data_IF_385715054708
#
_entry.id   IF_385715054708
#
_cell.length_a   1.000
_cell.length_b   1.000
_cell.length_c   1.000
_cell.angle_alpha   90.00
_cell.angle_beta   90.00
_cell.angle_gamma   90.00
#
_symmetry.space_group_name_H-M   'P 1'
#
loop_
_entity.id
_entity.type
_entity.pdbx_description
1 polymer ?
#
# COMPACT_ATOMS: atom_id res chain seq x y z
N UNK A 1 -21.06 -3.44 32.42
CA UNK A 1 -20.45 -2.72 31.54
C UNK A 1 -19.62 -3.52 30.37
N UNK A 2 -20.28 -3.47 28.84
CA UNK A 2 -20.08 -4.22 27.92
C UNK A 2 -18.22 -4.06 27.45
N UNK A 3 -17.46 -4.50 27.77
CA UNK A 3 -16.08 -4.38 27.46
C UNK A 3 -15.84 -4.04 26.30
N UNK A 4 -16.36 -4.60 25.39
CA UNK A 4 -16.40 -4.32 23.72
C UNK A 4 -16.48 -2.64 23.36
N UNK A 5 -17.41 -2.06 24.07
CA UNK A 5 -17.58 -0.40 23.90
C UNK A 5 -16.57 0.42 24.57
N UNK A 6 -15.91 0.01 25.45
CA UNK A 6 -14.85 0.77 26.24
C UNK A 6 -13.67 1.10 25.12
N UNK A 7 -13.25 -0.82 25.07
CA UNK A 7 -11.98 -0.53 23.73
C UNK A 7 -12.25 -0.05 22.41
N UNK A 8 -13.69 0.22 21.61
CA UNK A 8 -13.83 0.98 20.53
C UNK A 8 -13.67 2.49 21.13
N UNK A 9 -13.88 3.10 21.92
CA UNK A 9 -14.12 4.52 22.77
C UNK A 9 -12.43 4.82 23.15
N UNK A 10 -11.75 3.76 23.62
CA UNK A 10 -10.41 3.91 23.71
C UNK A 10 -9.35 4.10 22.54
N UNK A 11 -10.10 3.16 21.37
CA UNK A 11 -9.52 3.18 19.93
C UNK A 11 -9.46 4.60 18.94
N UNK A 12 -10.66 5.35 19.82
CA UNK A 12 -10.94 6.36 18.48
C UNK A 12 -10.03 7.49 19.34
N UNK A 13 -10.17 7.40 20.37
CA UNK A 13 -9.06 8.42 21.62
C UNK A 13 -7.78 8.54 20.92
N UNK A 14 -7.14 7.03 20.80
CA UNK A 14 -5.66 6.97 20.88
C UNK A 14 -5.24 7.25 19.70
N UNK A 15 -6.82 7.10 18.37
CA UNK A 15 -6.64 7.90 17.01
C UNK A 15 -6.27 8.98 16.96
N UNK A 16 -7.15 9.89 17.40
CA UNK A 16 -7.20 11.28 17.55
C UNK A 16 -5.54 11.69 17.78
N UNK A 17 -5.73 11.49 18.99
CA UNK A 17 -3.91 11.56 20.06
C UNK A 17 -3.18 10.97 18.55
N UNK A 18 -2.64 10.48 18.31
CA UNK A 18 -1.63 9.69 17.31
C UNK A 18 -1.89 10.70 15.95
N UNK A 19 -2.93 11.04 15.22
CA UNK A 19 -3.18 11.92 14.56
C UNK A 19 -2.46 13.61 14.96
N UNK A 20 -2.63 13.89 15.65
CA UNK A 20 -2.41 15.36 16.23
C UNK A 20 -1.33 15.06 16.43
N UNK A 21 -0.59 14.00 17.46
CA UNK A 21 1.12 14.05 17.40
C UNK A 21 1.73 14.20 15.89
N UNK A 22 1.05 13.12 15.02
CA UNK A 22 1.65 13.14 13.68
C UNK A 22 1.68 13.92 12.51
N UNK A 23 0.82 14.74 12.56
CA UNK A 23 0.25 16.23 12.30
C UNK A 23 1.38 17.37 12.48
N UNK A 24 1.53 17.28 13.86
CA UNK A 24 2.52 18.07 14.39
C UNK A 24 4.27 17.69 13.65
N UNK A 25 4.43 16.14 13.76
CA UNK A 25 5.82 15.98 13.03
C UNK A 25 5.91 16.56 11.54
N UNK A 26 4.46 15.91 10.56
CA UNK A 26 4.63 16.30 9.32
C UNK A 26 4.77 18.20 9.21
N UNK A 27 4.17 18.90 9.63
CA UNK A 27 4.69 20.52 9.71
C UNK A 27 6.36 20.80 10.26
N UNK A 28 6.64 20.02 11.39
CA UNK A 28 7.95 19.89 11.94
C UNK A 28 9.11 19.78 11.37
N UNK A 29 8.91 18.41 10.15
CA UNK A 29 10.17 17.69 9.38
C UNK A 29 10.20 18.23 8.26
N UNK A 30 9.69 19.24 8.19
CA UNK A 30 10.00 20.15 6.78
C UNK A 30 10.93 21.47 6.76
N UNK A 31 11.56 21.45 7.99
CA UNK A 31 12.75 21.97 8.52
C UNK A 31 14.17 21.59 8.72
N UNK A 32 14.97 21.46 8.37
CA UNK A 32 16.81 20.64 7.84
C UNK A 32 16.70 20.46 9.48
N UNK A 33 17.30 21.56 11.00
CA UNK A 33 17.52 20.95 11.63
C UNK A 33 16.31 20.00 12.13
N UNK A 34 15.43 19.98 12.07
CA UNK A 34 14.06 19.27 12.47
C UNK A 34 14.72 17.58 12.38
N UNK A 35 15.06 17.63 11.04
CA UNK A 35 15.48 16.58 10.51
C UNK A 35 16.22 15.76 11.05
N UNK A 36 17.40 16.80 11.16
CA UNK A 36 18.94 16.52 11.78
C UNK A 36 18.72 16.00 13.19
N UNK A 37 17.74 16.76 14.03
CA UNK A 37 17.24 15.96 15.27
C UNK A 37 16.66 14.63 15.58
N UNK A 38 15.40 14.54 14.62
CA UNK A 38 14.76 13.44 14.61
C UNK A 38 16.09 12.26 13.57
N UNK A 39 16.57 12.30 13.06
CA UNK A 39 17.91 11.31 12.41
C UNK A 39 18.88 10.98 13.75
N UNK A 40 19.35 12.29 14.70
CA UNK A 40 20.12 12.34 16.00
C UNK A 40 19.56 11.14 16.49
N UNK A 41 17.67 11.02 16.84
CA UNK A 41 17.41 10.24 17.50
C UNK A 41 16.59 9.12 17.47
N UNK A 42 17.16 8.70 16.13
CA UNK A 42 16.77 7.32 15.27
C UNK A 42 15.60 7.06 15.52
N UNK A 43 14.39 8.55 14.61
CA UNK A 43 13.37 8.38 14.81
C UNK A 43 12.61 7.56 13.87
N UNK A 44 13.36 7.59 12.48
CA UNK A 44 12.55 6.66 11.47
C UNK A 44 12.50 5.32 11.76
N UNK A 45 13.82 4.73 12.13
CA UNK A 45 13.67 2.97 12.43
C UNK A 45 11.98 2.56 13.24
N UNK A 46 11.69 3.47 14.08
CA UNK A 46 10.61 3.36 14.89
C UNK A 46 9.48 3.92 13.90
N UNK A 47 9.16 4.76 13.29
CA UNK A 47 8.60 5.24 12.59
C UNK A 47 8.22 4.08 11.65
N UNK A 48 8.96 3.35 11.01
CA UNK A 48 8.64 2.67 9.53
C UNK A 48 8.41 1.16 10.77
N UNK A 49 8.71 0.90 12.19
CA UNK A 49 8.08 -0.24 12.80
C UNK A 49 6.58 -0.23 12.75
N UNK A 50 6.32 1.13 13.47
CA UNK A 50 4.83 1.64 13.26
C UNK A 50 3.84 1.56 11.92
N UNK A 51 4.81 2.10 10.82
CA UNK A 51 3.78 2.18 9.62
C UNK A 51 3.72 0.89 9.50
N UNK A 52 4.45 -0.20 9.81
CA UNK A 52 4.18 -1.66 9.43
C UNK A 52 3.24 -2.57 10.02
N UNK A 53 3.36 -1.73 11.77
CA UNK A 53 1.94 -2.25 12.08
C UNK A 53 0.44 -1.45 11.95
N UNK A 54 0.58 -0.63 11.10
CA UNK A 54 -0.86 0.91 11.21
C UNK A 54 -1.41 -1.13 9.59
N UNK A 55 -0.13 -0.88 8.83
CA UNK A 55 -0.35 -1.48 7.36
C UNK A 55 -1.14 -2.89 7.57
N UNK A 56 -0.67 -3.52 8.95
CA UNK A 56 -0.67 -4.64 8.98
C UNK A 56 -2.21 -4.84 9.96
N UNK A 57 -2.86 -3.96 10.23
CA UNK A 57 -4.17 -3.84 10.78
C UNK A 57 -5.19 -2.92 10.68
N UNK A 58 -5.05 -2.39 9.17
CA UNK A 58 -5.81 -1.05 8.63
C UNK A 58 -6.36 -2.03 7.39
N UNK A 59 -7.53 -1.84 7.24
CA UNK A 59 -8.00 -1.93 5.42
C UNK A 59 -7.88 -1.13 4.79
N UNK A 60 -7.69 -1.81 3.57
CA UNK A 60 -7.73 -0.45 1.95
C UNK A 60 -9.28 -0.96 1.19
N UNK A 61 -9.23 0.19 1.30
CA UNK A 61 -11.16 0.59 1.03
C UNK A 61 -10.84 0.53 -0.61
N UNK A 62 -11.73 0.13 -1.65
CA UNK A 62 -11.26 0.46 -3.28
C UNK A 62 -12.67 1.14 -3.36
N UNK A 63 -12.40 2.14 -4.39
CA UNK A 63 -13.53 3.34 -4.49
C UNK A 63 -14.43 2.59 -5.73
N UNK A 64 -14.46 1.32 -6.17
CA UNK A 64 -15.68 0.66 -6.69
C UNK A 64 -16.83 0.32 -5.18
N UNK A 65 -16.43 -0.07 -4.03
CA UNK A 65 -17.11 -0.62 -3.22
C UNK A 65 -17.94 0.35 -2.57
N UNK A 66 -18.02 1.94 -3.05
CA UNK A 66 -18.53 2.74 -2.57
C UNK A 66 -19.92 3.12 -2.88
N UNK A 67 -20.69 2.19 -3.87
CA UNK A 67 -21.79 2.54 -4.34
C UNK A 67 -22.95 1.32 -4.26
N UNK A 68 -22.27 0.12 -2.80
CA UNK A 68 -22.89 -0.37 -2.20
C UNK A 68 -23.33 0.30 -0.58
N UNK A 69 -23.62 1.51 -0.31
CA UNK A 69 -23.59 1.59 1.37
C UNK A 69 -24.55 2.67 1.60
N UNK A 70 -26.03 2.15 1.32
CA UNK A 70 -27.00 2.65 1.51
C UNK A 70 -27.96 1.83 2.51
N UNK A 71 -27.31 0.37 2.51
CA UNK A 71 -28.33 -0.72 3.23
C UNK A 71 -27.50 -1.99 3.11
N UNK A 72 -26.50 -2.05 4.18
CA UNK A 72 -25.66 -3.58 4.38
C UNK A 72 -24.54 -2.89 5.56
N UNK A 73 -25.04 -2.95 6.71
CA UNK A 73 -23.78 -3.05 8.20
C UNK A 73 -23.78 -4.85 8.11
N UNK A 74 -23.15 -5.11 6.80
CA UNK A 74 -22.91 -6.92 6.86
C UNK A 74 -21.64 -6.70 5.35
N UNK A 75 -21.12 -6.14 5.50
CA UNK A 75 -19.76 -6.57 4.51
C UNK A 75 -19.12 -6.89 5.48
N UNK A 76 -18.68 -8.03 5.60
CA UNK A 76 -17.77 -8.70 6.34
C UNK A 76 -16.57 -8.14 6.52
N UNK A 77 -16.12 -7.07 6.86
CA UNK A 77 -15.02 -6.59 7.35
C UNK A 77 -13.79 -7.41 8.11
N UNK A 78 -13.20 -7.78 7.94
CA UNK A 78 -12.17 -8.92 8.97
C UNK A 78 -12.21 -8.12 10.47
N UNK A 79 -13.00 -8.80 11.44
CA UNK A 79 -12.66 -8.46 12.72
C UNK A 79 -11.99 -7.84 12.86
N UNK A 80 -10.94 -8.40 12.29
CA UNK A 80 -9.24 -8.00 13.54
C UNK A 80 -8.67 -6.68 12.96
N UNK A 81 -9.08 -6.31 11.65
CA UNK A 81 -8.96 -4.92 11.05
C UNK A 81 -9.73 -4.10 11.73
N UNK A 82 -8.77 -2.54 11.86
CA UNK A 82 -9.31 -1.52 12.52
C UNK A 82 -9.28 -0.04 11.74
N UNK A 83 -10.98 0.45 11.85
CA UNK A 83 -10.59 1.41 11.24
C UNK A 83 -9.61 2.65 11.62
N UNK A 84 -8.53 3.34 10.82
CA UNK A 84 -7.80 4.27 11.34
C UNK A 84 -7.42 5.03 10.13
N UNK A 85 -7.90 5.58 9.88
CA UNK A 85 -8.01 6.45 8.71
C UNK A 85 -6.97 7.93 8.63
N UNK A 86 -6.03 7.98 7.42
CA UNK A 86 -5.25 9.43 7.57
C UNK A 86 -4.35 9.00 7.76
N UNK A 87 -3.90 7.99 8.70
CA UNK A 87 -2.26 7.83 9.85
C UNK A 87 -1.62 7.13 8.57
N UNK A 88 -2.29 6.50 7.71
CA UNK A 88 -0.88 6.34 6.83
C UNK A 88 -0.07 7.28 5.85
N UNK A 89 -1.39 7.99 5.77
CA UNK A 89 -0.36 9.57 4.50
C UNK A 89 0.04 10.18 5.04
N UNK A 90 -0.26 10.53 6.63
CA UNK A 90 0.63 11.06 7.44
C UNK A 90 2.32 10.62 7.89
N UNK A 91 1.73 9.52 8.05
CA UNK A 91 3.24 8.87 8.33
C UNK A 91 4.23 9.01 6.69
N UNK A 92 3.38 8.63 5.56
CA UNK A 92 4.54 8.56 4.67
C UNK A 92 4.67 9.52 4.10
N UNK A 93 4.12 10.80 4.87
CA UNK A 93 4.52 11.79 4.55
C UNK A 93 6.08 12.09 5.06
N UNK A 94 5.72 12.23 6.43
CA UNK A 94 7.09 12.39 7.37
C UNK A 94 8.27 11.45 6.81
N UNK A 95 8.00 10.42 6.58
CA UNK A 95 9.01 9.36 5.65
C UNK A 95 9.81 9.77 4.40
N UNK A 96 8.78 10.86 3.69
CA UNK A 96 9.16 11.51 2.58
C UNK A 96 10.19 12.50 2.80
N UNK A 97 10.06 13.11 3.49
CA UNK A 97 10.94 14.40 4.70
C UNK A 97 12.10 13.68 4.88
N UNK A 98 12.44 12.42 5.73
CA UNK A 98 13.29 12.32 6.62
C UNK A 98 14.01 11.52 5.23
N UNK A 99 14.08 10.74 4.32
CA UNK A 99 14.70 10.41 3.22
C UNK A 99 15.22 11.41 1.91
N UNK A 100 14.75 12.42 1.83
CA UNK A 100 14.98 13.45 1.14
C UNK A 100 16.70 13.97 1.34
N UNK A 101 17.04 13.48 -0.15
CA UNK A 101 18.33 13.98 -0.09
C UNK A 101 19.36 13.01 1.20
N UNK A 102 18.91 12.10 2.07
CA UNK A 102 19.74 11.38 3.01
C UNK A 102 19.70 9.97 2.52
N UNK A 103 21.18 9.60 1.80
CA UNK A 103 21.08 8.26 1.54
C UNK A 103 20.52 7.10 2.42
N UNK A 104 21.11 7.38 3.71
CA UNK A 104 21.25 6.40 4.97
C UNK A 104 19.99 5.87 5.42
N UNK A 105 19.15 7.12 5.17
CA UNK A 105 18.16 6.70 5.66
C UNK A 105 16.99 6.04 4.27
N UNK A 106 17.45 6.33 3.19
CA UNK A 106 16.87 5.33 1.70
C UNK A 106 16.89 4.57 2.08
N UNK A 107 18.25 3.98 2.38
CA UNK A 107 19.00 2.60 2.45
C UNK A 107 18.24 2.07 3.82
N UNK A 108 18.11 2.83 4.55
CA UNK A 108 17.07 1.84 6.02
C UNK A 108 15.59 1.75 5.39
N UNK A 109 15.22 2.53 4.88
CA UNK A 109 13.80 2.05 4.42
C UNK A 109 13.70 0.80 3.35
N UNK A 110 14.69 0.66 2.33
CA UNK A 110 14.97 -0.59 1.35
C UNK A 110 15.39 -1.62 2.44
N UNK A 111 16.46 -1.14 3.73
CA UNK A 111 16.85 -2.82 4.45
C UNK A 111 15.79 -3.32 5.29
N UNK A 112 15.09 -2.14 5.56
CA UNK A 112 13.62 -2.79 6.81
C UNK A 112 12.20 -3.45 5.64
N UNK A 113 12.63 -3.84 4.44
CA UNK A 113 11.37 -3.99 3.75
C UNK A 113 10.26 -2.95 3.53
N UNK A 114 10.39 -1.48 4.27
CA UNK A 114 9.33 -0.61 4.11
C UNK A 114 8.99 -0.25 3.10
N UNK A 115 10.59 -0.02 1.90
CA UNK A 115 10.07 0.23 0.21
C UNK A 115 8.72 -0.08 0.26
N UNK A 116 8.96 -1.75 -0.12
CA UNK A 116 7.54 -2.34 -0.39
C UNK A 116 6.43 -2.01 -0.34
N UNK A 117 6.23 -1.90 1.15
CA UNK A 117 5.33 -1.32 1.59
C UNK A 117 4.47 0.42 1.87
N UNK A 118 5.66 1.16 1.34
CA UNK A 118 5.40 2.27 0.61
C UNK A 118 4.48 1.62 -0.87
N UNK A 119 5.65 1.21 -1.55
CA UNK A 119 4.49 0.93 -3.24
C UNK A 119 3.57 0.45 -3.03
N UNK A 120 3.30 -0.44 -2.07
CA UNK A 120 1.67 -0.94 -1.44
C UNK A 120 0.68 0.01 -1.41
N UNK A 121 1.22 1.27 -1.24
CA UNK A 121 0.22 2.61 -0.85
C UNK A 121 0.21 3.48 -2.66
N UNK A 122 0.99 2.85 -3.47
CA UNK A 122 0.58 3.33 -4.59
C UNK A 122 -1.00 3.07 -5.64
N UNK A 123 -1.48 2.38 -4.75
CA UNK A 123 -2.82 2.28 -5.38
C UNK A 123 -4.12 3.61 -4.63
N UNK A 124 -4.95 3.73 -5.28
CA UNK A 124 -6.50 4.77 -4.62
C UNK A 124 -6.56 3.64 -3.20
N UNK A 125 -7.19 4.60 -1.92
CA UNK A 125 -7.55 3.75 -1.13
C UNK A 125 -8.63 5.10 -0.27
N UNK A 126 -10.05 4.82 -0.47
CA UNK A 126 -10.98 5.17 0.15
C UNK A 126 -10.72 5.81 1.16
N UNK A 127 -10.47 5.39 1.94
CA UNK A 127 -10.12 5.40 3.64
C UNK A 127 -8.94 6.37 4.01
N UNK A 128 -7.73 6.82 2.97
CA UNK A 128 -6.82 7.41 2.96
C UNK A 128 -6.88 7.95 1.38
N UNK A 129 -7.38 9.34 1.28
CA UNK A 129 -7.48 9.81 -0.50
C UNK A 129 -6.39 10.49 -0.77
N UNK A 130 -4.91 10.86 -0.45
CA UNK A 130 -4.16 11.37 -0.51
C UNK A 130 -2.79 10.17 -0.44
N UNK A 131 -3.22 9.07 -0.45
CA UNK A 131 -2.11 8.05 -0.30
C UNK A 131 -1.37 7.61 -1.04
N UNK A 132 -2.03 7.73 -2.51
CA UNK A 132 -1.29 7.40 -3.97
C UNK A 132 -0.02 8.94 -4.06
N UNK A 133 -0.09 9.75 -4.19
CA UNK A 133 -0.22 10.77 -4.35
C UNK A 133 1.40 10.98 -3.74
N UNK A 134 1.15 10.68 -2.35
CA UNK A 134 2.32 10.92 -0.77
C UNK A 134 3.45 9.72 -1.22
N UNK A 135 2.50 8.32 -1.58
CA UNK A 135 4.00 7.29 -1.54
C UNK A 135 4.20 7.24 -3.44
N UNK A 136 3.70 7.81 -4.09
CA UNK A 136 4.31 8.42 -5.45
C UNK A 136 5.81 9.37 -5.27
N UNK A 137 5.61 10.59 -4.39
CA UNK A 137 6.81 11.42 -4.22
C UNK A 137 7.75 10.61 -3.44
N UNK A 138 7.17 9.64 -1.92
CA UNK A 138 8.15 8.97 -1.18
C UNK A 138 9.02 8.35 -2.35
N UNK A 139 8.51 7.51 -3.31
CA UNK A 139 9.45 6.35 -4.00
C UNK A 139 10.04 7.66 -4.74
N UNK A 140 9.75 8.53 -5.08
CA UNK A 140 10.23 9.34 -6.29
C UNK A 140 12.00 9.81 -5.44
N UNK A 141 11.56 10.07 -3.77
CA UNK A 141 12.77 10.80 -2.94
C UNK A 141 13.67 9.61 -2.51
N UNK A 142 12.74 8.39 -2.45
CA UNK A 142 14.01 7.07 -2.33
C UNK A 142 14.83 6.58 -3.48
N UNK A 143 15.01 6.86 -4.58
CA UNK A 143 14.92 6.37 -5.21
C UNK A 143 16.47 7.63 -5.96
N UNK A 144 15.70 9.08 -5.50
CA UNK A 144 16.81 10.33 -6.01
C UNK A 144 18.42 9.95 -5.64
N UNK A 145 19.34 10.03 -6.86
CA UNK A 145 20.37 9.45 -6.32
C UNK A 145 20.64 8.18 -5.55
N UNK A 146 20.05 7.14 -5.62
CA UNK A 146 20.06 5.97 -5.33
C UNK A 146 20.08 4.57 -5.96
N UNK A 147 21.60 4.49 -6.81
CA UNK A 147 21.06 3.30 -7.39
C UNK A 147 20.88 1.69 -6.94
N UNK A 148 21.15 1.71 -5.78
CA UNK A 148 20.98 0.56 -4.84
C UNK A 148 19.00 0.24 -4.74
N UNK A 149 18.52 1.71 -4.55
CA UNK A 149 17.39 1.48 -4.40
C UNK A 149 16.46 1.27 -5.79
N UNK A 150 17.15 2.06 -6.79
CA UNK A 150 16.56 2.02 -8.41
C UNK A 150 16.57 0.48 -8.68
N UNK A 151 17.89 -0.05 -8.16
CA UNK A 151 18.22 -2.23 -9.16
C UNK A 151 17.11 -2.21 -8.01
N UNK A 152 16.58 -2.25 -6.65
CA UNK A 152 15.93 -2.74 -6.28
C UNK A 152 14.38 -3.13 -7.12
N UNK A 153 13.70 -1.98 -7.23
CA UNK A 153 12.92 -1.44 -7.77
C UNK A 153 12.83 -2.17 -9.32
N UNK A 154 13.95 -1.71 -10.21
CA UNK A 154 13.81 -2.93 -11.34
C UNK A 154 13.97 -4.22 -11.19
N UNK A 155 14.02 -4.83 -10.58
CA UNK A 155 14.44 -6.63 -9.92
C UNK A 155 12.65 -6.75 -9.37
N UNK A 156 11.93 -5.91 -8.80
CA UNK A 156 10.00 -6.28 -8.99
C UNK A 156 9.87 -6.00 -9.60
N UNK A 157 9.93 -5.23 -10.67
CA UNK A 157 9.37 -4.99 -11.58
C UNK A 157 9.90 -6.12 -12.79
N UNK A 158 10.68 -6.50 -13.12
CA UNK A 158 11.40 -7.25 -13.82
C UNK A 158 10.05 -9.17 -13.34
N UNK A 159 9.72 -9.12 -12.26
CA UNK A 159 8.78 -10.27 -11.61
C UNK A 159 7.81 -10.01 -11.79
N UNK A 160 7.53 -8.84 -12.54
CA UNK A 160 5.87 -8.37 -13.12
C UNK A 160 5.18 -9.87 -14.07
N UNK A 161 4.04 -10.46 -13.68
CA UNK A 161 3.38 -11.60 -14.00
C UNK A 161 4.51 -12.65 -14.84
N UNK A 162 5.76 -12.97 -14.51
CA UNK A 162 5.95 -14.51 -15.13
C UNK A 162 5.06 -15.29 -14.63
N UNK A 163 3.58 -16.10 -15.61
CA UNK A 163 2.75 -16.99 -15.66
C UNK A 163 3.91 -18.41 -15.74
N UNK A 164 4.07 -18.65 -14.39
CA UNK A 164 4.81 -20.53 -14.08
C UNK A 164 4.24 -21.00 -15.30
N UNK A 165 5.20 -21.69 -16.23
CA UNK A 165 4.63 -22.48 -17.13
C UNK A 165 4.01 -23.49 -17.33
N UNK A 166 3.64 -24.15 -15.46
CA UNK A 166 2.68 -24.90 -15.42
C UNK A 166 1.24 -24.36 -15.22
N UNK A 167 1.41 -23.47 -14.47
CA UNK A 167 -0.21 -22.62 -14.44
C UNK A 167 -0.39 -22.06 -15.59
N UNK A 168 0.61 -21.66 -16.94
CA UNK A 168 0.03 -21.07 -18.18
C UNK A 168 -0.40 -22.79 -18.94
N UNK A 169 -0.10 -23.96 -18.58
CA UNK A 169 -0.42 -25.09 -19.40
C UNK A 169 -1.78 -25.65 -18.36
N UNK A 170 -2.35 -25.07 -17.06
CA UNK A 170 -3.30 -25.12 -17.16
C UNK A 170 -4.48 -24.55 -17.36
N UNK A 171 -4.35 -23.20 -17.47
CA UNK A 171 -5.06 -22.11 -17.95
C UNK A 171 -5.31 -22.27 -19.46
N UNK A 172 -4.18 -23.07 -20.66
CA UNK A 172 -4.39 -23.26 -21.63
C UNK A 172 -5.33 -24.36 -21.98
N UNK A 173 -5.37 -25.36 -20.23
CA UNK A 173 -6.24 -26.90 -20.86
C UNK A 173 -8.08 -26.58 -20.39
N UNK A 174 -7.55 -25.78 -19.28
CA UNK A 174 -8.79 -25.09 -19.19
C UNK A 174 -9.83 -23.70 -20.28
N UNK A 175 -8.84 -23.69 -21.39
CA UNK A 175 -9.72 -23.48 -22.68
C UNK A 175 -9.60 -21.76 -22.56
N UNK A 176 -8.81 -21.18 -21.62
CA UNK A 176 -8.17 -19.73 -21.68
C UNK A 176 -6.76 -19.67 -22.27
N UNK A 177 -6.78 -18.03 -23.10
CA UNK A 177 -5.21 -17.78 -23.29
C UNK A 177 -5.24 -16.35 -22.31
N UNK A 178 -3.54 -16.62 -22.29
CA UNK A 178 -3.27 -15.42 -21.37
C UNK A 178 -2.37 -14.12 -21.69
N UNK A 179 -2.87 -13.20 -21.94
CA UNK A 179 -2.35 -12.31 -22.36
C UNK A 179 -1.56 -11.45 -21.07
N UNK A 180 -0.53 -11.11 -21.29
CA UNK A 180 0.36 -10.14 -20.51
C UNK A 180 -0.07 -8.98 -20.60
N UNK A 181 -0.91 -7.81 -19.88
CA UNK A 181 -0.81 -6.08 -20.38
C UNK A 181 -0.59 -5.20 -19.25
N UNK A 182 0.64 -4.45 -19.57
CA UNK A 182 0.79 -3.54 -18.31
C UNK A 182 1.03 -4.33 -17.11
N UNK A 183 1.56 -5.38 -17.11
CA UNK A 183 1.86 -5.98 -16.18
C UNK A 183 0.89 -7.05 -15.30
N UNK A 184 -0.60 -7.04 -16.02
CA UNK A 184 -1.57 -7.86 -15.44
C UNK A 184 -1.80 -8.87 -16.65
N UNK A 185 -1.91 -10.48 -15.74
CA UNK A 185 -2.92 -10.98 -16.42
C UNK A 185 -4.21 -10.63 -16.75
N UNK A 186 -4.27 -10.98 -18.11
CA UNK A 186 -5.65 -11.06 -18.66
C UNK A 186 -6.26 -12.60 -19.20
N UNK A 187 -7.31 -12.90 -19.18
CA UNK A 187 -7.34 -14.45 -19.30
C UNK A 187 -8.15 -13.62 -20.87
N UNK A 188 -8.18 -14.56 -21.97
CA UNK A 188 -9.59 -14.48 -23.12
C UNK A 188 -9.66 -15.67 -23.25
N UNK A 189 -10.88 -16.01 -23.56
CA UNK A 189 -11.29 -17.60 -23.98
C UNK A 189 -10.63 -17.60 -25.14
N UNK A 190 -9.99 -18.90 -25.25
CA UNK A 190 -9.77 -19.64 -26.89
C UNK A 190 -10.36 -19.36 -27.81
N UNK A 191 -10.52 -18.94 -28.89
CA UNK A 191 -11.50 -18.21 -30.18
C UNK A 191 -11.62 -19.91 -30.51
N UNK A 192 -10.93 -21.13 -30.21
CA UNK A 192 -12.21 -22.67 -30.58
C UNK A 192 -13.55 -22.32 -29.86
N UNK A 193 -13.03 -22.33 -28.63
CA UNK A 193 -14.27 -22.44 -27.52
C UNK A 193 -15.63 -21.13 -27.63
N UNK A 194 -14.91 -20.06 -27.85
CA UNK A 194 -16.17 -19.03 -28.45
C UNK A 194 -16.78 -19.62 -29.31
N UNK A 195 -16.37 -19.99 -30.53
CA UNK A 195 -16.67 -20.59 -31.53
C UNK A 195 -17.81 -21.75 -31.39
N UNK A 196 -17.13 -22.49 -31.11
CA UNK A 196 -18.16 -23.78 -30.16
C UNK A 196 -19.45 -23.38 -29.75
N UNK A 197 -19.04 -22.17 -28.62
CA UNK A 197 -20.45 -21.57 -27.48
C UNK A 197 -21.20 -21.15 -28.65
N UNK A 198 -20.98 -20.19 -29.61
CA UNK A 198 -21.49 -19.69 -30.90
C UNK A 198 -22.81 -20.69 -31.79
N UNK A 199 -21.64 -22.00 -31.85
CA UNK A 199 -22.53 -22.85 -33.08
C UNK A 199 -23.39 -23.52 -32.12
N UNK A 200 -23.33 -23.46 -30.89
CA UNK A 200 -24.37 -24.53 -30.15
C UNK A 200 -25.88 -23.76 -29.94
N UNK A 201 -25.63 -21.83 -29.85
CA UNK A 201 -26.75 -20.94 -30.18
C UNK A 201 -27.32 -20.96 -30.82
N UNK A 202 -26.94 -21.84 -32.23
CA UNK A 202 -27.71 -21.77 -33.71
C UNK A 202 -28.81 -22.34 -33.71
#
# INVERSE_FOLDING_TARGET
MDTSDDNIQQLAHIHELVIATLDCFSNVVQFEHAREMLNFYKFLPKLLEFFKVVEMNTEKKKLKNQKQSVASLGGVSDPTKKLFPEVKSILIEIITCLVYQNKDNQDLVRNTQSLELILNNCNLDANEPFIKERAILCIKYLLENNPDNQNFISQLEAKGTDIDEENHKILTKAGFEVDIVDGKVKLKKAQKIEELEQKIRK
#
